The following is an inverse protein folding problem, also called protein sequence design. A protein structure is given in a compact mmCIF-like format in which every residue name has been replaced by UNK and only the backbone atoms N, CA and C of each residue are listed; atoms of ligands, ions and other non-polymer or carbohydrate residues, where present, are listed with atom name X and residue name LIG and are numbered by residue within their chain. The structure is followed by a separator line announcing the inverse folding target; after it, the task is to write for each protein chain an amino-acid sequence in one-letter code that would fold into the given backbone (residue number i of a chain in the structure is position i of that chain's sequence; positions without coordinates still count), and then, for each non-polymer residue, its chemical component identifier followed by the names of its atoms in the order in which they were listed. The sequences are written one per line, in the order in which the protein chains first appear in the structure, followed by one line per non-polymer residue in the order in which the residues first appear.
data_IF_743861121704
#
_entry.id   IF_743861121704
#
_cell.length_a   1.000
_cell.length_b   1.000
_cell.length_c   1.000
_cell.angle_alpha   90.00
_cell.angle_beta   90.00
_cell.angle_gamma   90.00
#
_symmetry.space_group_name_H-M   'P 1'
#
loop_
_entity.id
_entity.type
_entity.pdbx_description
1 polymer ?
#
# COMPACT_ATOMS: atom_id res chain seq x y z
N UNK A 1 -12.42 -21.57 7.42
CA UNK A 1 -11.38 -21.26 8.70
C UNK A 1 -11.18 -19.88 9.40
N UNK A 2 -11.69 -20.29 10.62
CA UNK A 2 -11.77 -18.93 11.62
C UNK A 2 -10.42 -18.76 11.58
N UNK A 3 -10.51 -17.11 11.47
CA UNK A 3 -9.03 -16.83 11.95
C UNK A 3 -8.88 -16.82 13.42
N UNK A 4 -8.24 -17.32 14.02
CA UNK A 4 -7.54 -17.69 15.45
C UNK A 4 -6.86 -16.46 15.60
N UNK A 5 -6.92 -15.84 17.24
CA UNK A 5 -5.90 -14.59 17.74
C UNK A 5 -4.47 -15.31 17.06
N UNK A 6 -4.05 -16.40 17.40
CA UNK A 6 -3.04 -17.28 17.70
C UNK A 6 -2.06 -17.25 16.15
N UNK A 7 -2.83 -17.39 15.24
CA UNK A 7 -2.51 -16.92 13.75
C UNK A 7 -2.06 -15.74 13.07
N UNK A 8 -2.62 -14.60 14.07
CA UNK A 8 -2.29 -13.22 13.43
C UNK A 8 -1.49 -13.02 14.37
N UNK A 9 -1.03 -13.45 15.50
CA UNK A 9 -0.10 -13.53 16.54
C UNK A 9 1.50 -14.18 15.75
N UNK A 10 1.01 -15.15 15.09
CA UNK A 10 2.13 -15.72 14.50
C UNK A 10 2.17 -15.26 12.86
N UNK A 11 1.86 -14.28 12.48
CA UNK A 11 1.85 -13.19 11.36
C UNK A 11 3.10 -12.16 11.44
N UNK A 12 2.64 -11.83 12.80
CA UNK A 12 3.42 -10.58 13.89
C UNK A 12 4.89 -10.90 14.17
N UNK A 13 5.01 -12.32 14.32
CA UNK A 13 6.07 -12.47 14.97
C UNK A 13 7.03 -13.31 13.57
N UNK A 14 6.59 -12.71 12.74
CA UNK A 14 7.37 -13.50 11.20
C UNK A 14 7.87 -12.21 10.75
N UNK A 15 6.42 -11.04 10.67
CA UNK A 15 6.80 -9.94 9.70
C UNK A 15 7.54 -9.17 10.46
N UNK A 16 7.80 -8.75 11.65
CA UNK A 16 8.67 -8.09 12.30
C UNK A 16 9.75 -8.48 11.94
N UNK A 17 10.48 -9.68 12.33
CA UNK A 17 11.86 -10.04 11.88
C UNK A 17 12.50 -10.22 10.83
N UNK A 18 11.44 -10.24 9.86
CA UNK A 18 11.68 -10.02 8.45
C UNK A 18 11.85 -8.30 7.89
N UNK A 19 11.01 -7.63 8.70
CA UNK A 19 11.03 -6.48 8.33
C UNK A 19 12.54 -5.60 8.83
N UNK A 20 12.89 -6.16 10.21
CA UNK A 20 14.43 -5.82 10.85
C UNK A 20 15.44 -6.52 9.90
N UNK A 21 15.21 -7.56 9.24
CA UNK A 21 16.37 -8.26 8.53
C UNK A 21 16.55 -6.82 7.19
N UNK A 22 15.46 -6.77 6.56
CA UNK A 22 14.86 -6.44 4.63
C UNK A 22 15.72 -4.93 5.37
N UNK A 23 15.85 -4.27 6.41
CA UNK A 23 16.09 -2.92 6.82
C UNK A 23 17.40 -2.86 7.65
N UNK A 24 17.88 -3.38 8.33
CA UNK A 24 19.21 -3.56 9.05
C UNK A 24 20.41 -4.13 8.83
N UNK A 25 19.74 -5.55 7.86
CA UNK A 25 20.86 -6.13 7.09
C UNK A 25 21.72 -5.31 6.05
N UNK A 26 21.45 -4.55 5.76
CA UNK A 26 21.55 -4.05 4.25
C UNK A 26 22.21 -2.52 4.79
N UNK A 27 21.91 -1.84 5.61
CA UNK A 27 22.26 -1.15 6.89
C UNK A 27 23.94 -1.47 7.63
N UNK A 28 23.80 -2.83 7.86
CA UNK A 28 25.18 -3.11 9.20
C UNK A 28 24.95 -2.28 10.37
N UNK A 29 24.12 -1.91 10.56
CA UNK A 29 24.03 -1.13 11.84
C UNK A 29 22.53 -1.17 12.37
N UNK A 30 22.41 -0.88 13.42
CA UNK A 30 20.89 -1.21 14.44
C UNK A 30 20.92 0.46 14.67
N UNK A 31 21.67 1.13 14.59
CA UNK A 31 21.92 2.36 15.06
C UNK A 31 21.54 3.54 13.98
N UNK A 32 19.74 2.93 13.44
CA UNK A 32 19.45 3.67 12.52
C UNK A 32 17.82 4.41 13.18
N UNK A 33 17.43 5.28 13.78
CA UNK A 33 16.43 5.57 14.30
C UNK A 33 14.95 6.13 13.56
N UNK A 34 15.81 6.53 12.07
CA UNK A 34 14.19 6.38 11.25
C UNK A 34 13.64 5.21 11.17
N UNK A 35 14.44 3.93 10.59
CA UNK A 35 14.01 2.26 10.40
C UNK A 35 13.22 1.77 11.80
N UNK A 36 13.75 2.44 13.09
CA UNK A 36 13.24 2.19 13.96
C UNK A 36 11.57 2.78 14.27
N UNK A 37 11.60 4.03 14.15
CA UNK A 37 10.31 4.71 14.02
C UNK A 37 9.19 4.39 12.57
N UNK A 38 9.70 3.80 11.62
CA UNK A 38 9.30 3.06 10.89
C UNK A 38 8.28 2.14 11.12
N UNK A 39 8.99 0.91 11.75
CA UNK A 39 9.02 -0.33 12.00
C UNK A 39 7.75 0.11 13.25
N UNK A 40 7.68 1.15 13.75
CA UNK A 40 6.81 1.03 15.08
C UNK A 40 5.80 1.37 14.64
N UNK A 41 5.85 2.65 13.91
CA UNK A 41 4.42 2.91 13.01
C UNK A 41 3.96 2.10 12.21
N UNK A 42 4.66 1.58 11.34
CA UNK A 42 3.79 0.59 10.58
C UNK A 42 3.37 -1.00 11.37
N UNK A 43 3.74 -1.32 12.12
CA UNK A 43 3.32 -1.88 13.47
C UNK A 43 1.88 -1.74 14.20
N UNK A 44 2.19 -0.44 14.78
CA UNK A 44 0.64 0.18 15.61
C UNK A 44 -0.29 0.22 14.00
N UNK A 45 0.07 1.16 12.99
CA UNK A 45 -0.73 0.48 12.23
C UNK A 45 -1.54 -0.57 11.60
N UNK A 46 -0.80 -1.43 11.43
CA UNK A 46 -0.89 -3.19 11.19
C UNK A 46 -1.79 -4.16 12.69
N UNK A 47 -1.51 -3.61 13.66
CA UNK A 47 -2.37 -3.63 14.62
C UNK A 47 -3.65 -2.92 14.62
N UNK A 48 -4.02 -1.65 14.56
CA UNK A 48 -4.90 -1.00 14.22
C UNK A 48 -6.14 -1.24 13.32
N UNK A 49 -5.49 -1.28 12.24
CA UNK A 49 -6.10 -2.10 11.26
C UNK A 49 -6.72 -3.50 11.43
N UNK A 50 -5.80 -4.52 11.65
CA UNK A 50 -6.36 -5.60 11.79
C UNK A 50 -7.44 -5.75 12.81
N UNK A 51 -7.04 -5.07 14.06
CA UNK A 51 -7.79 -5.36 14.80
C UNK A 51 -9.42 -4.59 14.66
N UNK A 52 -9.30 -3.43 13.98
CA UNK A 52 -11.18 -2.96 13.66
C UNK A 52 -11.22 -3.58 12.52
N UNK A 53 -11.05 -4.55 11.67
CA UNK A 53 -11.19 -5.30 10.81
C UNK A 53 -11.85 -6.71 11.20
N UNK A 54 -10.97 -7.03 12.46
CA UNK A 54 -11.18 -8.21 12.92
C UNK A 54 -12.88 -8.05 13.28
N UNK A 55 -12.89 -7.32 13.99
CA UNK A 55 -14.29 -6.87 14.92
C UNK A 55 -15.42 -6.60 13.79
N UNK A 56 -14.70 -5.91 12.81
CA UNK A 56 -16.10 -4.81 12.02
C UNK A 56 -16.51 -6.10 10.62
N UNK A 57 -15.71 -6.29 9.95
CA UNK A 57 -15.61 -7.08 8.39
C UNK A 57 -14.60 -8.46 8.46
N UNK A 58 -14.73 -9.31 9.33
CA UNK A 58 -13.27 -9.91 9.44
C UNK A 58 -13.22 -10.42 7.90
N UNK A 59 -14.40 -10.95 7.01
CA UNK A 59 -14.39 -11.65 5.55
C UNK A 59 -13.72 -10.98 4.92
N UNK A 60 -13.61 -9.49 5.37
CA UNK A 60 -12.19 -8.77 3.99
C UNK A 60 -11.00 -9.34 4.60
N UNK A 61 -10.99 -9.22 5.70
CA UNK A 61 -9.18 -9.80 5.83
C UNK A 61 -9.41 -11.09 5.47
N UNK A 62 -9.51 -11.84 6.04
CA UNK A 62 -10.25 -12.81 5.21
C UNK A 62 -9.68 -13.44 3.43
N UNK A 63 -10.03 -12.55 3.07
CA UNK A 63 -10.22 -12.24 1.62
C UNK A 63 -8.84 -11.91 1.23
N UNK A 64 -8.46 -11.02 1.85
CA UNK A 64 -6.95 -10.34 1.46
C UNK A 64 -6.08 -11.01 2.26
N UNK A 65 -5.99 -12.13 2.89
CA UNK A 65 -5.13 -12.36 3.73
C UNK A 65 -4.92 -14.52 3.30
N UNK A 66 -5.95 -14.48 2.03
CA UNK A 66 -6.25 -15.78 1.02
C UNK A 66 -5.19 -15.34 0.20
N UNK A 67 -4.19 -16.05 -0.36
CA UNK A 67 -3.00 -16.28 -1.01
C UNK A 67 -3.49 -16.56 -2.66
N UNK A 68 -4.26 -15.46 -3.19
CA UNK A 68 -5.27 -15.87 -4.80
C UNK A 68 -3.56 -15.14 -5.54
N UNK A 69 -3.34 -16.03 -6.21
CA UNK A 69 -2.83 -15.84 -7.21
C UNK A 69 -3.83 -14.62 -8.29
N UNK A 70 -2.99 -13.67 -8.57
CA UNK A 70 -4.51 -12.46 -9.82
C UNK A 70 -4.41 -13.22 -11.05
N UNK A 71 -5.84 -13.45 -11.21
CA UNK A 71 -6.77 -14.44 -12.27
C UNK A 71 -6.31 -14.02 -13.81
N UNK A 72 -5.61 -12.61 -13.72
CA UNK A 72 -5.03 -12.11 -15.25
C UNK A 72 -3.65 -11.70 -15.16
N UNK A 73 -2.97 -12.87 -16.41
CA UNK A 73 -1.70 -12.27 -16.41
C UNK A 73 -1.18 -10.79 -16.49
N UNK A 74 -1.81 -10.11 -17.15
CA UNK A 74 -1.15 -8.34 -16.68
C UNK A 74 -1.35 -8.37 -15.83
N UNK A 75 -2.22 -8.19 -14.59
CA UNK A 75 -2.23 -8.24 -13.19
C UNK A 75 -1.16 -8.82 -12.18
N UNK A 76 -0.65 -10.27 -12.55
CA UNK A 76 0.28 -10.42 -12.02
C UNK A 76 2.00 -10.03 -12.71
N UNK A 77 2.33 -9.58 -13.56
CA UNK A 77 3.06 -8.75 -14.32
C UNK A 77 3.43 -7.69 -13.39
N UNK A 78 2.44 -6.82 -13.77
CA UNK A 78 1.89 -5.03 -12.67
C UNK A 78 2.22 -5.96 -11.15
N UNK A 79 1.84 -6.73 -10.46
CA UNK A 79 2.27 -6.99 -9.42
C UNK A 79 3.46 -7.81 -8.97
N UNK A 80 4.31 -8.04 -9.73
CA UNK A 80 5.45 -8.31 -9.66
C UNK A 80 6.65 -7.26 -9.53
N UNK A 81 6.05 -5.75 -10.76
CA UNK A 81 6.98 -5.17 -11.14
C UNK A 81 6.65 -4.47 -9.37
N UNK A 82 5.48 -4.02 -8.25
CA UNK A 82 5.33 -3.38 -7.50
C UNK A 82 6.12 -4.40 -6.69
N UNK A 83 6.11 -5.88 -6.74
CA UNK A 83 6.49 -6.56 -4.98
C UNK A 83 7.96 -6.59 -5.38
N UNK A 84 8.94 -6.17 -6.07
CA UNK A 84 10.23 -6.23 -6.76
C UNK A 84 10.58 -4.57 -6.02
N UNK A 85 9.73 -3.54 -6.61
CA UNK A 85 10.12 -1.98 -6.38
C UNK A 85 9.77 -1.99 -4.87
N UNK A 86 8.52 -2.43 -3.63
CA UNK A 86 8.44 -2.12 -2.87
C UNK A 86 9.75 -3.20 -2.11
N UNK A 87 10.08 -4.25 -2.33
CA UNK A 87 11.45 -4.85 -1.85
C UNK A 87 12.40 -3.68 -1.63
N UNK A 88 13.04 -3.58 -2.82
CA UNK A 88 13.86 -2.34 -3.27
C UNK A 88 13.79 -1.41 -2.49
N UNK A 89 12.71 -0.52 -2.23
CA UNK A 89 12.08 0.42 -1.19
C UNK A 89 12.42 0.30 -0.10
N UNK A 90 12.40 -1.06 0.48
CA UNK A 90 13.40 -1.13 2.37
C UNK A 90 14.93 -1.51 1.73
N UNK A 91 15.27 -1.77 1.09
CA UNK A 91 16.84 -2.25 1.18
C UNK A 91 17.53 -1.22 0.62
N UNK A 92 17.23 -0.47 -0.30
CA UNK A 92 17.51 0.85 -0.85
C UNK A 92 18.25 1.73 0.30
N UNK A 93 17.41 1.87 1.18
CA UNK A 93 17.65 2.93 2.56
C UNK A 93 18.93 2.40 3.33
N UNK A 94 18.77 1.32 3.50
CA UNK A 94 20.01 0.48 4.17
C UNK A 94 20.95 0.92 3.84
N UNK A 95 21.01 -0.07 2.48
CA UNK A 95 22.49 0.50 1.65
C UNK A 95 22.97 2.01 2.09
N UNK A 96 21.75 3.13 1.56
CA UNK A 96 22.29 4.10 1.66
C UNK A 96 23.02 4.69 2.50
N UNK A 97 22.39 4.11 3.89
CA UNK A 97 22.80 4.45 5.58
C UNK A 97 23.92 3.89 5.62
N UNK A 98 24.35 2.53 5.02
CA UNK A 98 25.72 1.81 4.88
C UNK A 98 26.83 2.92 4.26
N UNK A 99 26.64 3.27 3.24
CA UNK A 99 27.82 3.76 2.20
C UNK A 99 27.72 5.44 2.07
N UNK A 100 26.54 5.68 2.76
CA UNK A 100 26.03 7.07 2.86
C UNK A 100 26.13 7.79 1.43
N UNK A 101 25.36 6.78 1.00
CA UNK A 101 25.13 7.54 -0.64
C UNK A 101 24.45 9.10 -0.59
N UNK A 102 23.51 9.47 0.57
CA UNK A 102 22.46 10.45 0.37
C UNK A 102 22.28 11.24 1.75
N UNK A 103 22.06 12.20 2.23
CA UNK A 103 21.66 12.99 3.18
C UNK A 103 20.92 13.82 2.91
N UNK A 104 19.27 13.30 3.76
CA UNK A 104 18.61 14.32 3.61
C UNK A 104 18.05 15.16 4.93
N UNK A 105 17.99 16.44 5.24
CA UNK A 105 17.63 17.49 6.41
C UNK A 105 16.68 16.84 7.25
N UNK A 106 17.08 16.91 7.97
CA UNK A 106 15.58 16.00 9.54
C UNK A 106 13.79 16.28 8.91
N UNK A 107 13.88 17.43 8.57
CA UNK A 107 12.54 18.04 8.10
C UNK A 107 11.68 17.25 7.14
N UNK A 108 12.77 17.20 6.37
CA UNK A 108 12.56 16.19 5.16
C UNK A 108 11.85 15.07 5.76
N UNK A 109 12.61 13.92 6.20
CA UNK A 109 12.54 12.82 7.16
C UNK A 109 10.88 13.10 7.36
N UNK A 110 10.85 14.48 8.40
CA UNK A 110 9.68 14.33 9.07
C UNK A 110 8.49 14.43 8.47
N UNK A 111 8.67 14.97 7.34
CA UNK A 111 7.25 15.41 6.11
C UNK A 111 7.03 13.71 5.51
N UNK A 112 8.26 12.70 5.33
CA UNK A 112 7.69 11.52 5.00
C UNK A 112 7.45 10.94 6.14
N UNK A 113 7.40 10.57 7.36
CA UNK A 113 7.02 10.43 8.42
C UNK A 113 4.99 10.51 8.27
N UNK A 114 5.00 12.35 8.41
CA UNK A 114 3.83 12.39 8.03
C UNK A 114 3.10 11.97 7.18
N UNK A 115 3.55 12.28 5.69
CA UNK A 115 2.96 11.70 4.31
C UNK A 115 2.64 10.40 5.04
N UNK A 116 3.38 9.22 5.27
CA UNK A 116 3.32 7.82 5.59
C UNK A 116 1.81 8.13 6.55
N UNK A 117 1.57 8.28 7.39
CA UNK A 117 0.71 8.37 8.54
C UNK A 117 -0.80 8.74 7.88
N UNK A 118 -0.85 9.94 7.14
CA UNK A 118 -1.77 10.68 6.27
C UNK A 118 -2.15 9.81 5.17
N UNK A 119 -1.25 9.03 4.76
CA UNK A 119 -1.46 8.00 3.68
C UNK A 119 -2.00 6.90 4.17
N UNK A 120 -1.77 6.14 5.50
CA UNK A 120 -1.60 5.44 6.04
C UNK A 120 -3.62 5.23 6.05
N UNK A 121 -3.59 6.50 7.22
CA UNK A 121 -5.02 7.15 7.60
C UNK A 121 -6.11 6.77 6.57
N UNK A 122 -5.39 7.11 5.21
CA UNK A 122 -6.71 7.40 4.03
C UNK A 122 -6.81 5.99 3.44
N UNK A 123 -5.68 4.89 3.28
CA UNK A 123 -5.84 3.47 2.90
C UNK A 123 -7.06 3.22 3.94
N UNK A 124 -6.99 3.67 5.60
CA UNK A 124 -8.25 2.85 6.28
C UNK A 124 -9.13 3.07 5.76
N UNK A 125 -9.36 4.35 5.63
CA UNK A 125 -10.91 5.22 5.19
C UNK A 125 -11.23 3.91 3.90
N UNK A 126 -10.62 3.98 2.75
CA UNK A 126 -11.04 3.51 1.84
C UNK A 126 -11.28 2.19 1.99
N UNK A 127 -10.29 1.19 2.93
CA UNK A 127 -10.90 -0.02 3.26
C UNK A 127 -12.54 -0.24 4.44
N UNK A 128 -12.07 0.98 5.16
CA UNK A 128 -13.55 0.94 5.97
C UNK A 128 -14.33 1.09 4.75
N UNK A 129 -14.83 1.70 3.60
CA UNK A 129 -15.90 2.58 2.76
C UNK A 129 -16.08 1.13 1.79
N UNK A 130 -14.65 -0.32 1.13
CA UNK A 130 -15.13 -0.52 0.83
C UNK A 130 -14.93 -1.96 0.78
N UNK A 131 -15.67 -2.46 1.01
CA UNK A 131 -15.86 -4.59 1.51
C UNK A 131 -15.04 -4.69 0.47
N UNK A 132 -15.11 -5.06 -0.51
CA UNK A 132 -14.45 -5.49 -1.82
C UNK A 132 -13.48 -5.37 -2.09
N UNK A 133 -12.77 -4.63 -1.45
CA UNK A 133 -10.87 -4.58 -1.89
C UNK A 133 -10.31 -5.70 -1.41
N UNK A 134 -9.79 -6.68 -2.59
CA UNK A 134 -9.13 -7.21 -3.10
C UNK A 134 -8.06 -6.88 -3.33
N UNK A 135 -6.91 -7.67 -3.11
CA UNK A 135 -5.22 -7.66 -3.52
C UNK A 135 -5.27 -7.65 -5.08
N UNK A 136 -6.24 -8.64 -6.12
CA UNK A 136 -6.35 -8.96 -6.87
C UNK A 136 -7.23 -8.37 -7.67
N UNK A 137 -7.06 -7.84 -8.71
CA UNK A 137 -8.46 -7.32 -9.85
C UNK A 137 -9.58 -8.45 -10.50
N UNK A 138 -10.13 -8.80 -9.27
CA UNK A 138 -11.53 -9.74 -9.23
C UNK A 138 -12.61 -9.09 -9.00
N UNK A 139 -13.71 -9.42 -9.94
CA UNK A 139 -15.66 -8.61 -10.06
C UNK A 139 -15.76 -9.98 -9.05
N UNK A 140 -16.08 -9.92 -7.19
CA UNK A 140 -16.86 -10.82 -6.66
C UNK A 140 -18.52 -10.30 -6.93
N UNK A 141 -19.04 -11.86 -6.63
CA UNK A 141 -20.03 -12.12 -7.09
C UNK A 141 -21.15 -11.17 -6.11
N UNK A 142 -22.23 -10.43 -6.71
CA UNK A 142 -22.70 -9.34 -6.20
C UNK A 142 -21.99 -8.39 -5.83
N UNK A 143 -20.87 -7.88 -6.34
CA UNK A 143 -19.79 -6.24 -5.82
C UNK A 143 -21.34 -5.58 -6.62
N UNK A 144 -21.20 -4.36 -5.64
CA UNK A 144 -21.41 -2.98 -6.28
C UNK A 144 -21.07 -2.20 -6.22
N UNK A 145 -21.04 -1.41 -6.99
CA UNK A 145 -20.02 -0.13 -6.97
C UNK A 145 -20.08 0.92 -5.92
N UNK A 146 -18.70 1.13 -5.21
CA UNK A 146 -18.99 2.11 -4.09
C UNK A 146 -18.20 3.12 -4.90
N UNK A 147 -19.00 4.21 -4.50
CA UNK A 147 -19.11 5.76 -4.67
C UNK A 147 -19.36 6.50 -3.95
N UNK A 148 -19.21 6.65 -2.03
CA UNK A 148 -19.21 7.57 -1.22
C UNK A 148 -17.52 7.47 -0.61
N UNK A 149 -17.62 7.82 0.61
CA UNK A 149 -16.55 8.30 1.33
C UNK A 149 -15.45 8.90 -0.02
N UNK A 150 -14.04 8.27 0.33
CA UNK A 150 -13.27 8.54 -0.59
C UNK A 150 -13.28 8.57 -2.14
N UNK A 151 -13.77 7.97 -2.67
CA UNK A 151 -14.79 7.36 -3.82
C UNK A 151 -15.65 8.25 -4.72
N UNK A 152 -16.22 9.34 -3.68
CA UNK A 152 -16.89 10.94 -4.13
C UNK A 152 -15.60 11.39 -5.11
N UNK A 153 -13.82 11.74 -4.45
CA UNK A 153 -13.02 12.37 -5.35
C UNK A 153 -12.13 11.71 -6.30
N UNK A 154 -12.07 10.42 -6.32
CA UNK A 154 -11.44 9.91 -7.05
C UNK A 154 -11.64 8.32 -7.51
N UNK A 155 -11.31 7.55 -8.62
CA UNK A 155 -11.84 6.18 -8.50
C UNK A 155 -10.85 5.22 -7.82
N UNK A 156 -10.00 5.14 -7.89
CA UNK A 156 -8.99 4.58 -7.35
C UNK A 156 -8.25 5.10 -5.80
N UNK A 157 -9.04 5.84 -4.73
CA UNK A 157 -8.46 5.89 -3.83
C UNK A 157 -7.38 5.96 -3.17
N UNK A 158 -7.32 4.16 -2.67
CA UNK A 158 -6.31 3.30 -2.56
C UNK A 158 -4.67 3.42 -3.50
N UNK A 159 -5.17 3.61 -4.42
CA UNK A 159 -3.91 3.42 -5.05
C UNK A 159 -2.89 4.97 -4.97
N UNK A 160 -4.14 5.76 -5.12
CA UNK A 160 -3.81 7.71 -5.11
C UNK A 160 -2.76 7.67 -3.27
N UNK A 161 -3.29 7.12 -2.62
CA UNK A 161 -2.77 6.76 -1.01
C UNK A 161 -1.52 6.46 -1.07
N UNK A 162 -1.47 4.88 -1.87
CA UNK A 162 -0.56 3.94 -1.98
C UNK A 162 0.90 5.34 -2.36
N UNK A 163 0.76 5.48 -3.90
CA UNK A 163 1.51 6.68 -4.63
C UNK A 163 2.22 7.58 -3.36
N UNK A 164 1.53 7.85 -2.73
CA UNK A 164 2.18 9.11 -2.12
C UNK A 164 2.92 8.12 -0.43
N UNK A 165 2.31 7.28 -0.31
CA UNK A 165 2.89 6.48 0.99
C UNK A 165 4.55 6.08 0.70
N UNK A 166 4.30 5.49 -0.50
CA UNK A 166 5.63 5.30 -1.29
C UNK A 166 6.87 6.00 -1.40
N UNK A 167 6.56 7.80 -2.23
CA UNK A 167 7.20 8.41 -1.95
C UNK A 167 8.01 9.14 -0.50
N UNK A 168 6.53 9.06 0.64
CA UNK A 168 6.90 9.07 1.79
C UNK A 168 7.76 8.16 2.38
N UNK A 169 7.89 6.84 2.64
CA UNK A 169 8.59 6.00 2.79
C UNK A 169 10.12 6.17 2.37
N UNK A 170 10.14 6.62 1.41
CA UNK A 170 11.57 6.73 1.14
C UNK A 170 12.15 7.96 1.29
N UNK A 171 11.28 8.88 1.60
CA UNK A 171 12.02 9.94 2.64
C UNK A 171 11.76 9.42 4.60
N UNK A 172 11.06 9.37 4.68
CA UNK A 172 11.38 8.98 5.86
C UNK A 172 11.98 7.92 6.40
N UNK A 173 12.71 7.48 5.50
CA UNK A 173 14.06 6.32 5.43
C UNK A 173 15.11 7.35 5.11
N UNK A 174 15.15 8.71 4.95
CA UNK A 174 16.25 9.31 4.86
C UNK A 174 17.13 8.99 3.27
N UNK A 175 16.60 8.53 2.13
CA UNK A 175 17.11 7.94 1.03
C UNK A 175 16.06 8.75 -0.09
N UNK A 176 16.79 9.24 -1.07
CA UNK A 176 17.00 10.14 -1.90
C UNK A 176 16.74 8.73 -3.25
N UNK A 177 18.10 7.55 -2.82
CA UNK A 177 17.97 6.47 -3.89
C UNK A 177 16.64 5.50 -4.09
N UNK A 178 16.21 5.78 -2.75
CA UNK A 178 15.03 5.48 -2.76
C UNK A 178 13.65 5.93 -3.13
N UNK A 179 13.77 6.86 -3.71
CA UNK A 179 12.55 7.77 -4.91
C UNK A 179 13.38 7.10 -5.86
N UNK A 180 13.72 6.66 -6.69
CA UNK A 180 13.87 5.05 -7.73
C UNK A 180 12.61 4.68 -7.80
N UNK A 181 12.92 3.56 -6.72
CA UNK A 181 11.67 2.50 -6.71
C UNK A 181 10.73 3.15 -6.33
N UNK A 182 10.16 3.78 -5.60
CA UNK A 182 9.07 4.71 -5.42
C UNK A 182 8.38 4.92 -6.46
N UNK A 183 9.06 5.88 -7.39
CA UNK A 183 8.62 6.27 -8.88
C UNK A 183 8.21 4.88 -9.39
N UNK A 184 8.98 4.23 -9.66
CA UNK A 184 8.90 2.96 -10.39
C UNK A 184 8.25 2.03 -9.63
N UNK A 185 7.47 1.78 -8.30
CA UNK A 185 6.11 1.06 -8.15
C UNK A 185 4.87 2.39 -8.48
N UNK A 186 4.86 3.79 -8.27
CA UNK A 186 4.24 4.43 -8.86
C UNK A 186 3.47 4.21 -10.24
N UNK A 187 4.06 4.44 -10.98
CA UNK A 187 4.48 4.10 -12.48
C UNK A 187 3.85 2.17 -12.55
N UNK A 188 3.90 1.58 -12.00
CA UNK A 188 3.20 0.09 -12.21
C UNK A 188 2.12 0.69 -11.37
N UNK A 189 1.68 1.01 -10.51
CA UNK A 189 -0.08 1.31 -9.63
C UNK A 189 -0.24 2.34 -10.90
N UNK A 190 -0.24 3.10 -11.42
CA UNK A 190 -0.18 4.16 -12.53
C UNK A 190 -1.11 2.83 -13.97
N UNK A 191 -0.67 2.02 -14.01
CA UNK A 191 -0.27 1.00 -15.13
C UNK A 191 -2.18 -0.03 -14.59
N UNK A 192 -1.71 -0.30 -13.80
CA UNK A 192 -2.68 -1.29 -12.80
C UNK A 192 -3.99 -0.38 -12.92
N UNK A 193 -4.26 0.93 -12.43
CA UNK A 193 -5.55 1.35 -12.34
C UNK A 193 -5.93 1.61 -13.92
N UNK A 194 -5.40 2.12 -14.79
CA UNK A 194 -5.83 2.35 -16.28
C UNK A 194 -6.46 0.86 -16.26
N UNK A 195 -5.52 -0.63 -16.55
CA UNK A 195 -6.34 -1.65 -16.64
C UNK A 195 -7.51 -2.32 -15.81
N UNK A 196 -7.75 -1.97 -14.68
CA UNK A 196 -8.27 -2.26 -13.43
C UNK A 196 -9.29 -1.43 -14.44
N UNK A 197 -9.49 0.37 -14.07
CA UNK A 197 -10.33 0.89 -14.74
C UNK A 197 -11.17 0.30 -15.68
N UNK A 198 -10.48 0.00 -17.21
CA UNK A 198 -11.12 -0.61 -17.96
C UNK A 198 -11.74 -1.89 -17.71
N UNK A 199 -11.19 -2.55 -16.81
CA UNK A 199 -11.92 -3.96 -16.61
C UNK A 199 -13.27 -3.43 -15.97
N UNK A 200 -13.13 -2.59 -15.19
CA UNK A 200 -14.42 -2.36 -14.04
C UNK A 200 -15.47 -1.89 -14.88
N UNK A 201 -15.06 -1.00 -16.03
CA UNK A 201 -15.96 -0.31 -17.04
C UNK A 201 -16.45 -1.42 -17.79
N UNK A 202 -15.56 -2.42 -18.08
CA UNK A 202 -16.43 -3.69 -19.21
C UNK A 202 -17.48 -4.66 -17.76
N UNK A 203 -17.04 -4.99 -16.98
CA UNK A 203 -17.71 -5.68 -16.43
C UNK A 203 -18.17 -6.02 -14.99
N UNK A 204 -17.85 -4.32 -14.47
CA UNK A 204 -19.04 -4.04 -13.23
C UNK A 204 -19.97 -3.34 -13.34
N UNK A 205 -21.20 -4.17 -13.29
CA UNK A 205 -22.62 -3.33 -13.06
C UNK A 205 -22.81 -1.73 -12.58
N UNK A 206 -23.03 -0.72 -13.07
CA UNK A 206 -22.79 0.76 -12.78
C UNK A 206 -21.65 1.49 -12.90
N UNK A 207 -20.35 0.78 -12.82
CA UNK A 207 -19.11 1.30 -13.23
C UNK A 207 -19.02 2.67 -13.75
N UNK A 208 -19.82 2.17 -15.20
CA UNK A 208 -19.81 3.39 -16.32
C UNK A 208 -20.69 4.56 -15.94
N UNK A 209 -22.00 4.23 -15.09
CA UNK A 209 -22.31 5.53 -14.61
C UNK A 209 -21.79 6.58 -13.97
N UNK A 210 -21.40 5.86 -12.68
CA UNK A 210 -20.30 5.71 -11.77
C UNK A 210 -19.14 7.23 -12.12
N UNK A 211 -18.58 6.43 -13.43
CA UNK A 211 -17.62 6.91 -14.45
C UNK A 211 -18.15 8.40 -14.67
N UNK A 212 -18.77 9.00 -14.82
CA UNK A 212 -19.44 10.55 -15.38
C UNK A 212 -19.71 11.31 -14.15
N UNK A 213 -19.86 10.97 -12.61
CA UNK A 213 -19.91 11.50 -11.89
C UNK A 213 -18.66 11.74 -10.82
N UNK A 214 -17.48 10.29 -10.95
CA UNK A 214 -16.68 10.66 -10.27
C UNK A 214 -15.39 10.72 -11.86
N UNK A 215 -14.94 11.82 -12.53
CA UNK A 215 -13.70 11.94 -13.84
C UNK A 215 -13.01 11.30 -13.40
N UNK A 216 -11.90 11.36 -12.54
CA UNK A 216 -10.65 11.51 -11.62
C UNK A 216 -10.40 10.18 -11.42
N UNK A 217 -9.20 9.31 -11.96
CA UNK A 217 -8.93 8.53 -11.65
C UNK A 217 -7.76 8.12 -9.92
N UNK A 218 -6.91 8.93 -9.90
CA UNK A 218 -6.12 9.10 -8.68
C UNK A 218 -5.72 10.59 -8.52
N UNK A 219 -5.89 11.10 -9.16
CA UNK A 219 -5.22 12.98 -8.94
C UNK A 219 -6.56 13.68 -9.57
N UNK A 220 -6.88 14.35 -8.54
CA UNK A 220 -8.21 15.06 -9.31
C UNK A 220 -7.16 16.41 -9.99
N UNK A 221 -7.96 16.78 -11.13
CA UNK A 221 -7.96 18.02 -12.21
C UNK A 221 -6.79 16.78 -12.77
N UNK A 222 -5.99 16.28 -13.46
CA UNK A 222 -5.12 15.41 -13.48
C UNK A 222 -5.43 14.32 -14.23
N UNK A 223 -6.45 13.39 -13.68
CA UNK A 223 -6.08 12.09 -14.25
C UNK A 223 -7.36 11.04 -13.72
#
# INVERSE_FOLDING_TARGET
MKISKSWLVLQFLIAVPVMMIILFWPAGTLNWAEAWTYIVLQLGYAIILTSYFLRHNPEMIRKRMAMKLPPRLWDKIVMSFVVVAMTSLLIIPGLDVRHGWSSIPAWLEAIGFIGFLISSYWIFLVMKENSYLLKTVEIQKNQKTVTTGPYKYVRHPMYASSIVMVFSIALALGSLYALIPAALSSLSLIVRTALEDKTLQKELKGYKAYTKKTRYRILPFVW
#
